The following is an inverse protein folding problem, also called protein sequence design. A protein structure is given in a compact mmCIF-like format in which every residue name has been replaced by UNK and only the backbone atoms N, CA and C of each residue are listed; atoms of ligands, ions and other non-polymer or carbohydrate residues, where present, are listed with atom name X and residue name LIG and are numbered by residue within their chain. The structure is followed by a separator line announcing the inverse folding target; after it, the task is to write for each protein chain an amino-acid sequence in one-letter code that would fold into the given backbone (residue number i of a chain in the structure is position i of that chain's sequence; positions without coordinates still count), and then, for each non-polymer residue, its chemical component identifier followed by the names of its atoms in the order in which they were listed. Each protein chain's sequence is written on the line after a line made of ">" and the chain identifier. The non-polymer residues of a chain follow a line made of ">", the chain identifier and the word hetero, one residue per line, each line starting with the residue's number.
data_IF_373846510184
#
_entry.id   IF_373846510184
#
_cell.length_a   1.000
_cell.length_b   1.000
_cell.length_c   1.000
_cell.angle_alpha   90.00
_cell.angle_beta   90.00
_cell.angle_gamma   90.00
#
_symmetry.space_group_name_H-M   'P 1'
#
loop_
_entity.id
_entity.type
_entity.pdbx_description
1 polymer ?
#
# COMPACT_ATOMS: atom_id res chain seq x y z
N UNK A 1 -4.13 -11.89 13.44
CA UNK A 1 -5.82 -10.93 13.30
C UNK A 1 -5.98 -9.93 12.39
N UNK A 2 -7.19 -9.99 11.47
CA UNK A 2 -7.19 -8.82 10.91
C UNK A 2 -7.98 -7.97 11.11
N UNK A 3 -7.75 -6.56 11.38
CA UNK A 3 -8.66 -5.21 11.73
C UNK A 3 -8.26 -4.21 11.22
N UNK A 4 -9.34 -3.18 11.48
CA UNK A 4 -9.64 -2.72 10.56
C UNK A 4 -10.53 -2.96 9.28
N UNK A 5 -11.34 -3.94 9.05
CA UNK A 5 -11.72 -4.69 7.86
C UNK A 5 -13.19 -4.79 8.30
N UNK A 6 -14.33 -4.73 7.43
CA UNK A 6 -15.50 -5.08 8.38
C UNK A 6 -15.75 -6.90 7.46
N UNK A 7 -15.72 -7.82 8.70
CA UNK A 7 -16.09 -9.31 7.86
C UNK A 7 -17.61 -9.24 7.78
N UNK A 8 -17.21 -9.77 6.54
CA UNK A 8 -18.87 -10.30 5.60
C UNK A 8 -19.17 -9.34 4.83
N UNK A 9 -18.63 -8.74 4.93
CA UNK A 9 -18.66 -7.41 3.52
C UNK A 9 -18.06 -7.61 2.36
N UNK A 10 -18.57 -7.10 0.97
CA UNK A 10 -17.77 -6.97 -0.05
C UNK A 10 -17.21 -5.66 -0.01
N UNK A 11 -15.96 -5.59 0.07
CA UNK A 11 -15.47 -3.60 -0.50
C UNK A 11 -14.37 -3.62 -0.92
N UNK A 12 -14.49 -2.15 -1.72
CA UNK A 12 -12.75 -2.05 -2.93
C UNK A 12 -12.30 -1.75 -2.21
N UNK A 13 -11.14 -2.74 -2.03
CA UNK A 13 -9.96 -2.31 -0.85
C UNK A 13 -9.28 -0.26 -1.77
N UNK A 14 -9.65 0.03 -2.20
CA UNK A 14 -8.86 1.55 -3.25
C UNK A 14 -9.87 2.43 -1.98
N UNK A 15 -11.15 2.19 -1.90
CA UNK A 15 -12.19 2.84 -0.87
C UNK A 15 -11.74 3.12 0.67
N UNK A 16 -10.71 2.00 0.98
CA UNK A 16 -10.90 1.75 2.60
C UNK A 16 -9.60 2.36 2.76
N UNK A 17 -9.09 3.22 1.98
CA UNK A 17 -8.14 4.37 2.58
C UNK A 17 -8.00 5.84 1.67
N UNK A 18 -7.77 6.82 2.25
CA UNK A 18 -8.33 7.80 1.13
C UNK A 18 -6.88 8.80 1.24
N UNK A 19 -6.79 9.46 0.18
CA UNK A 19 -5.68 10.73 -0.61
C UNK A 19 -6.47 12.10 0.98
N UNK A 20 -5.32 12.57 1.50
CA UNK A 20 -5.24 13.36 1.73
C UNK A 20 -4.10 14.61 1.33
N UNK A 21 -4.49 16.13 1.53
CA UNK A 21 -3.61 16.90 0.91
C UNK A 21 -2.22 16.78 1.49
N UNK A 22 -1.19 16.84 0.92
CA UNK A 22 0.18 16.80 1.45
C UNK A 22 0.50 16.02 2.60
N UNK A 23 -0.15 14.28 2.51
CA UNK A 23 0.08 13.27 3.22
C UNK A 23 0.00 12.10 2.70
N UNK A 24 0.81 11.15 3.54
CA UNK A 24 0.74 9.60 3.01
C UNK A 24 0.23 9.06 4.43
N UNK A 25 -1.64 8.62 3.64
CA UNK A 25 -2.13 8.15 4.81
C UNK A 25 -1.64 6.54 4.84
N UNK A 26 -1.82 5.75 5.80
CA UNK A 26 -1.67 4.03 5.70
C UNK A 26 -3.07 3.71 6.57
N UNK A 27 -3.51 2.43 6.28
CA UNK A 27 -4.20 1.46 6.80
C UNK A 27 -3.69 0.24 7.17
N UNK A 28 -3.16 -0.23 8.52
CA UNK A 28 -2.76 -1.40 8.56
C UNK A 28 -3.63 -2.71 8.78
N UNK A 29 -4.01 -3.81 8.37
CA UNK A 29 -4.99 -4.58 8.46
C UNK A 29 -4.87 -5.68 8.87
N UNK A 30 -3.32 -5.84 8.80
CA UNK A 30 -2.99 -7.43 9.54
C UNK A 30 -1.36 -7.20 9.77
N UNK A 31 -1.09 -7.58 11.04
CA UNK A 31 0.34 -7.18 11.92
C UNK A 31 0.61 -8.29 12.66
N UNK A 32 1.70 -9.18 12.60
CA UNK A 32 2.65 -9.77 13.40
C UNK A 32 3.62 -10.20 13.30
N UNK A 33 4.16 -11.07 13.67
CA UNK A 33 5.46 -11.90 13.22
C UNK A 33 6.02 -12.21 12.35
N UNK A 34 4.81 -12.51 11.46
CA UNK A 34 5.33 -13.49 10.17
C UNK A 34 4.00 -12.82 8.83
N UNK A 35 3.68 -11.69 8.81
CA UNK A 35 3.08 -10.90 8.15
C UNK A 35 2.34 -9.74 8.21
N UNK A 36 2.38 -8.91 7.07
CA UNK A 36 2.15 -7.67 7.49
C UNK A 36 1.37 -7.50 6.25
N UNK A 37 0.06 -6.57 6.20
CA UNK A 37 -0.71 -5.97 5.11
C UNK A 37 -1.54 -4.76 5.41
N UNK A 38 -1.05 -4.11 4.78
CA UNK A 38 -0.68 -2.16 4.80
C UNK A 38 -1.82 -1.82 3.52
N UNK A 39 -2.17 -0.71 3.59
CA UNK A 39 -2.66 -0.05 2.72
C UNK A 39 -2.31 1.32 2.50
N UNK A 40 -1.64 1.86 1.55
CA UNK A 40 -1.55 3.01 1.69
C UNK A 40 -2.11 3.94 0.34
N UNK A 41 -2.23 5.31 0.91
CA UNK A 41 -2.60 6.68 0.21
C UNK A 41 -1.08 7.60 0.03
N UNK A 42 -1.20 7.84 -1.39
CA UNK A 42 0.44 8.96 -1.41
C UNK A 42 -0.33 9.68 -2.31
N UNK A 43 -0.35 11.30 -1.56
CA UNK A 43 -0.47 12.06 -2.16
C UNK A 43 0.52 12.46 -3.20
N UNK A 44 0.55 13.30 -4.46
CA UNK A 44 0.56 13.36 -5.58
C UNK A 44 2.82 13.94 -4.79
N UNK A 45 3.73 13.79 -4.95
CA UNK A 45 5.02 13.97 -4.71
C UNK A 45 5.15 13.18 -3.32
N UNK A 46 4.65 12.96 -2.73
CA UNK A 46 4.85 11.70 -1.17
C UNK A 46 5.26 10.57 -1.64
N UNK A 47 6.10 10.27 -0.60
CA UNK A 47 6.85 8.96 -0.57
C UNK A 47 7.01 8.56 0.69
N UNK A 48 7.47 7.11 1.08
CA UNK A 48 8.13 6.86 1.93
C UNK A 48 9.77 6.37 1.62
N UNK A 49 10.30 6.33 3.19
CA UNK A 49 11.57 5.98 2.90
C UNK A 49 12.36 4.41 2.54
N UNK A 50 13.01 4.42 1.93
CA UNK A 50 13.88 3.02 1.65
C UNK A 50 13.91 2.29 2.92
N UNK A 51 13.40 1.03 2.57
CA UNK A 51 13.46 0.25 3.89
C UNK A 51 13.85 -1.18 3.16
N UNK A 52 14.36 -1.92 3.96
CA UNK A 52 14.68 -3.61 3.71
C UNK A 52 13.30 -4.05 4.51
N UNK A 53 12.36 -5.34 3.83
CA UNK A 53 11.85 -6.30 4.57
C UNK A 53 12.95 -7.57 4.40
N UNK A 54 12.56 -8.16 5.91
CA UNK A 54 12.98 -9.71 6.13
C UNK A 54 12.34 -11.15 5.48
N UNK A 55 11.46 -10.66 4.91
CA UNK A 55 10.87 -11.34 3.69
C UNK A 55 10.43 -10.70 2.21
N UNK A 56 9.34 -11.49 1.45
CA UNK A 56 9.06 -11.08 0.27
C UNK A 56 8.16 -10.05 0.36
N UNK A 57 7.87 -9.05 -0.49
CA UNK A 57 6.96 -7.65 -0.54
C UNK A 57 6.54 -8.19 -1.79
N UNK A 58 5.12 -7.64 -1.49
CA UNK A 58 4.00 -7.51 -3.35
C UNK A 58 3.32 -6.46 -3.07
N UNK A 59 3.42 -5.47 -3.94
CA UNK A 59 2.87 -4.29 -4.19
C UNK A 59 2.05 -4.54 -4.91
N UNK A 60 0.85 -3.91 -4.98
CA UNK A 60 -0.53 -3.80 -6.11
C UNK A 60 -1.07 -2.42 -6.15
N UNK A 61 -0.87 -1.85 -7.12
CA UNK A 61 -1.24 -0.80 -7.56
C UNK A 61 -3.27 -0.78 -7.67
N UNK A 62 -3.43 -0.05 -6.37
CA UNK A 62 -4.81 0.02 -6.50
C UNK A 62 -5.63 0.79 -7.09
N UNK A 63 -5.15 2.52 -7.38
CA UNK A 63 -5.81 3.45 -8.00
C UNK A 63 -4.23 4.19 -8.43
N UNK A 64 -4.45 5.32 -9.15
CA UNK A 64 -3.40 5.90 -10.01
C UNK A 64 -2.52 5.38 -10.45
N UNK A 65 -1.68 6.08 -10.09
CA UNK A 65 0.20 5.72 -11.33
C UNK A 65 1.20 6.07 -9.94
N UNK A 66 1.65 5.33 -9.74
CA UNK A 66 2.86 5.43 -8.90
C UNK A 66 4.48 4.87 -9.57
N UNK A 67 5.45 5.27 -8.87
CA UNK A 67 7.16 4.77 -9.14
C UNK A 67 7.28 4.03 -7.58
N UNK A 68 7.62 2.90 -7.95
CA UNK A 68 8.10 1.66 -7.15
C UNK A 68 9.66 1.49 -7.20
N UNK A 69 10.63 2.00 -6.15
CA UNK A 69 12.30 1.30 -6.80
C UNK A 69 12.28 -0.07 -5.66
N UNK A 70 12.70 -0.78 -6.49
CA UNK A 70 13.72 -2.28 -6.16
C UNK A 70 15.06 -2.05 -6.12
N UNK A 71 15.48 -2.10 -5.41
CA UNK A 71 17.28 -1.73 -5.52
C UNK A 71 17.44 -0.75 -6.33
N UNK A 72 18.37 -0.70 -6.99
CA UNK A 72 18.59 0.50 -7.75
C UNK A 72 17.43 1.16 -8.98
N UNK A 73 16.68 -0.12 -9.89
CA UNK A 73 15.56 0.25 -10.53
C UNK A 73 14.48 0.31 -10.09
N UNK A 74 13.65 1.48 -10.87
CA UNK A 74 12.52 2.05 -11.14
C UNK A 74 11.49 1.56 -12.03
N UNK A 75 10.17 1.38 -11.23
CA UNK A 75 9.43 0.46 -11.82
C UNK A 75 7.84 1.40 -12.12
N UNK A 76 7.30 2.04 -13.15
CA UNK A 76 5.80 2.21 -13.03
C UNK A 76 4.77 1.33 -13.02
N UNK A 77 3.95 1.68 -12.31
CA UNK A 77 2.71 0.90 -11.76
C UNK A 77 1.79 1.29 -12.39
N UNK A 78 1.01 1.02 -12.26
CA UNK A 78 -0.62 1.46 -12.62
C UNK A 78 -1.69 0.51 -11.89
N UNK A 79 -2.68 1.45 -11.29
CA UNK A 79 -4.20 0.86 -11.19
C UNK A 79 -4.24 -0.91 -11.79
N UNK A 80 -4.18 -1.84 -10.97
CA UNK A 80 -4.44 -3.12 -11.50
C UNK A 80 -3.29 -4.07 -11.74
N UNK A 81 -1.95 -3.30 -11.78
CA UNK A 81 -0.80 -3.81 -12.03
C UNK A 81 0.29 -4.49 -10.55
N UNK A 82 1.17 -5.10 -10.80
CA UNK A 82 1.80 -5.74 -9.29
C UNK A 82 3.21 -5.61 -9.97
#
# INVERSE_FOLDING_TARGET
>A
MFKNFKASEVQVFADLVQYQDGQVVSKTFAQDKHHSLTLFAFEKGEEISTHASGGDALVIALDGVGEVTIDEKKFTVRSGES
#
